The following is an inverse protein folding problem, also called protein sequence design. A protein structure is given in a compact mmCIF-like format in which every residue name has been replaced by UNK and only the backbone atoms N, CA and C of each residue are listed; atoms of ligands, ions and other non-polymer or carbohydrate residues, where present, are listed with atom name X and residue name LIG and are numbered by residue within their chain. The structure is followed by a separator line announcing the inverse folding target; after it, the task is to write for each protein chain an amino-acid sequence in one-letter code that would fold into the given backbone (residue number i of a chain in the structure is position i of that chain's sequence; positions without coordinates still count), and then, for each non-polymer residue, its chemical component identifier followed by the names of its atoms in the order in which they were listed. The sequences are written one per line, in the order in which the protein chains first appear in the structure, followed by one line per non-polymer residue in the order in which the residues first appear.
data_IF_873171923829
#
_entry.id   IF_873171923829
#
_cell.length_a   1.000
_cell.length_b   1.000
_cell.length_c   1.000
_cell.angle_alpha   90.00
_cell.angle_beta   90.00
_cell.angle_gamma   90.00
#
_symmetry.space_group_name_H-M   'P 1'
#
loop_
_entity.id
_entity.type
_entity.pdbx_description
1 polymer ?
#
# COMPACT_ATOMS: atom_id res chain seq x y z
N UNK A 1 -4.87 11.58 5.90
CA UNK A 1 -6.42 11.78 6.50
C UNK A 1 -7.30 11.93 5.41
N UNK A 2 -8.87 11.10 5.60
CA UNK A 2 -9.18 11.43 4.21
C UNK A 2 -10.32 12.75 3.86
N UNK A 3 -10.90 13.30 3.15
CA UNK A 3 -11.85 14.54 3.32
C UNK A 3 -12.81 14.24 3.69
N UNK A 4 -13.20 15.23 4.80
CA UNK A 4 -14.27 15.24 5.46
C UNK A 4 -15.50 15.98 4.88
N UNK A 5 -15.07 16.97 4.07
CA UNK A 5 -15.98 17.99 3.37
C UNK A 5 -17.38 17.41 2.98
N UNK A 6 -18.17 18.01 3.14
CA UNK A 6 -19.57 17.43 3.38
C UNK A 6 -19.75 17.71 1.05
N UNK A 7 -20.43 17.06 0.46
CA UNK A 7 -20.90 17.31 -0.65
C UNK A 7 -22.56 17.73 -0.21
N UNK A 8 -22.65 19.16 -0.99
CA UNK A 8 -23.77 19.68 -0.13
C UNK A 8 -25.28 19.24 -1.42
N UNK A 9 -25.35 18.06 -1.50
CA UNK A 9 -26.11 17.12 -2.53
C UNK A 9 -27.69 17.85 -2.36
N UNK A 10 -28.07 18.56 -1.40
CA UNK A 10 -29.70 19.26 -1.84
C UNK A 10 -29.05 20.33 -2.68
N UNK A 11 -28.34 20.79 -3.06
CA UNK A 11 -28.18 21.97 -3.86
C UNK A 11 -27.78 21.38 -4.96
N UNK A 12 -27.61 20.30 -5.72
CA UNK A 12 -28.05 19.34 -6.71
C UNK A 12 -29.06 19.06 -7.54
N UNK A 13 -30.46 19.35 -6.49
CA UNK A 13 -31.37 19.25 -7.55
C UNK A 13 -31.92 20.48 -8.34
N UNK A 14 -31.49 21.64 -7.76
CA UNK A 14 -31.95 22.85 -8.22
C UNK A 14 -31.57 23.27 -9.31
N UNK A 15 -30.08 22.71 -10.26
CA UNK A 15 -29.86 23.12 -11.32
C UNK A 15 -29.44 21.54 -12.33
N UNK A 16 -29.68 21.39 -13.40
CA UNK A 16 -28.80 20.85 -14.39
C UNK A 16 -27.57 21.22 -15.14
N UNK A 17 -26.52 20.25 -15.43
CA UNK A 17 -25.58 20.55 -15.61
C UNK A 17 -24.82 19.67 -16.92
N UNK A 18 -24.28 19.82 -18.04
CA UNK A 18 -23.16 19.66 -19.01
C UNK A 18 -22.63 20.19 -19.01
N UNK A 19 -20.79 19.84 -18.91
CA UNK A 19 -19.75 20.60 -18.73
C UNK A 19 -19.00 19.74 -19.52
N UNK A 20 -17.75 20.18 -20.51
CA UNK A 20 -16.69 19.39 -20.75
C UNK A 20 -15.76 20.28 -20.08
N UNK A 21 -15.17 19.49 -19.23
CA UNK A 21 -13.52 20.60 -18.57
C UNK A 21 -12.44 19.79 -18.73
N UNK A 22 -11.56 20.39 -19.04
CA UNK A 22 -10.35 20.91 -19.39
C UNK A 22 -9.19 21.56 -18.80
N UNK A 23 -8.28 20.82 -18.14
CA UNK A 23 -7.39 21.54 -17.25
C UNK A 23 -5.95 20.94 -17.59
N UNK A 24 -5.01 22.04 -18.21
CA UNK A 24 -3.92 22.00 -18.21
C UNK A 24 -2.69 21.46 -16.70
N UNK A 25 -2.75 21.64 -15.70
CA UNK A 25 -1.97 21.68 -14.55
C UNK A 25 -2.86 21.74 -13.29
N UNK A 26 -3.18 21.36 -12.38
CA UNK A 26 -3.72 21.41 -11.42
C UNK A 26 -2.60 21.56 -10.26
N UNK A 27 -2.13 22.42 -9.54
CA UNK A 27 -1.40 22.49 -8.13
C UNK A 27 -2.15 22.79 -7.05
N UNK A 28 -1.79 22.40 -5.72
CA UNK A 28 -2.30 22.30 -4.35
C UNK A 28 -1.29 22.42 -3.36
N UNK A 29 -0.79 23.09 -2.86
CA UNK A 29 0.28 23.26 -1.72
C UNK A 29 1.05 22.12 -2.23
N UNK A 30 1.38 21.62 -1.52
CA UNK A 30 2.77 20.61 -1.61
C UNK A 30 2.07 18.96 -2.31
N UNK A 31 0.81 19.02 -2.40
CA UNK A 31 0.27 17.98 -3.27
C UNK A 31 1.01 17.50 -4.62
N UNK A 32 0.99 16.37 -4.90
CA UNK A 32 1.08 16.05 -5.62
C UNK A 32 0.54 16.27 -7.20
N UNK A 33 0.78 17.13 -8.40
CA UNK A 33 0.67 18.09 -9.19
C UNK A 33 -0.52 17.17 -10.06
N UNK A 34 -1.65 17.75 -10.85
CA UNK A 34 -2.88 16.70 -11.50
C UNK A 34 -2.09 17.42 -12.85
N UNK A 35 -2.02 16.55 -14.19
CA UNK A 35 -1.40 16.83 -15.39
C UNK A 35 -2.90 16.82 -16.17
N UNK A 36 -3.21 17.18 -17.28
CA UNK A 36 -3.81 16.74 -18.38
C UNK A 36 -5.54 16.50 -18.02
N UNK A 37 -6.10 17.18 -17.24
CA UNK A 37 -7.01 16.46 -16.61
C UNK A 37 -8.32 17.35 -17.37
N UNK A 38 -9.25 16.11 -18.12
CA UNK A 38 -10.28 16.25 -18.78
C UNK A 38 -11.71 15.62 -18.15
N UNK A 39 -12.54 15.61 -18.34
CA UNK A 39 -13.98 15.51 -17.66
C UNK A 39 -15.42 15.64 -18.04
N UNK A 40 -16.50 14.50 -18.47
CA UNK A 40 -17.51 15.62 -18.80
C UNK A 40 -18.14 15.05 -17.39
N UNK A 41 -18.62 16.33 -16.95
CA UNK A 41 -19.41 16.08 -16.12
C UNK A 41 -20.90 16.55 -16.81
N UNK A 42 -21.59 15.54 -15.90
CA UNK A 42 -23.21 15.43 -16.07
C UNK A 42 -23.55 15.78 -14.75
N UNK A 43 -24.30 16.48 -14.82
CA UNK A 43 -25.44 16.77 -13.43
C UNK A 43 -26.93 16.79 -14.08
N UNK A 44 -27.73 15.64 -13.49
CA UNK A 44 -29.54 15.55 -14.25
C UNK A 44 -30.32 15.34 -12.80
N UNK A 45 -31.26 16.05 -12.24
CA UNK A 45 -32.10 15.56 -11.28
C UNK A 45 -31.33 14.65 -10.09
N UNK A 46 -30.05 15.40 -9.87
CA UNK A 46 -28.90 15.50 -8.43
C UNK A 46 -28.53 14.55 -8.94
N UNK A 47 -28.18 13.44 -9.99
CA UNK A 47 -27.66 12.27 -10.54
C UNK A 47 -25.90 13.21 -10.95
N UNK A 48 -24.57 13.18 -10.32
CA UNK A 48 -23.83 13.01 -10.81
C UNK A 48 -22.95 12.49 -11.40
N UNK A 49 -22.88 12.41 -12.66
CA UNK A 49 -21.19 11.72 -13.65
C UNK A 49 -20.37 12.47 -13.83
N UNK A 50 -19.06 11.62 -13.68
CA UNK A 50 -17.55 12.04 -14.41
C UNK A 50 -17.85 10.82 -15.01
N UNK A 51 -17.74 11.16 -16.25
CA UNK A 51 -17.48 9.84 -17.84
C UNK A 51 -16.67 10.42 -18.87
N UNK A 52 -15.41 9.75 -19.68
CA UNK A 52 -14.57 9.61 -18.18
C UNK A 52 -14.09 10.69 -17.37
N UNK A 53 -13.81 10.39 -16.48
CA UNK A 53 -12.28 11.88 -15.43
C UNK A 53 -10.68 11.27 -16.00
N UNK A 54 -10.29 12.23 -16.57
CA UNK A 54 -8.88 11.56 -16.97
C UNK A 54 -7.71 12.45 -16.90
N UNK A 55 -7.14 11.91 -15.94
CA UNK A 55 -5.87 12.57 -15.50
C UNK A 55 -4.44 12.40 -15.43
N UNK A 56 -3.22 13.01 -15.32
CA UNK A 56 -2.03 12.55 -15.30
C UNK A 56 -1.58 12.64 -13.69
N UNK A 57 -0.99 11.64 -13.15
CA UNK A 57 -0.49 11.75 -11.71
C UNK A 57 0.91 11.16 -11.46
N UNK A 58 1.98 11.41 -10.75
CA UNK A 58 3.23 10.82 -10.46
C UNK A 58 3.58 10.39 -12.13
N UNK A 59 3.72 10.83 -12.81
CA UNK A 59 4.49 10.33 -14.24
C UNK A 59 3.70 9.45 -15.05
N UNK A 60 2.72 9.12 -14.56
CA UNK A 60 1.61 8.00 -15.11
C UNK A 60 0.57 8.49 -15.38
N UNK A 61 -0.81 7.88 -15.70
CA UNK A 61 -2.48 7.89 -16.07
C UNK A 61 -3.33 7.30 -14.67
N UNK A 62 -4.64 7.94 -14.78
CA UNK A 62 -5.43 7.63 -14.34
C UNK A 62 -6.78 7.93 -14.87
N UNK A 63 -7.57 7.13 -15.33
CA UNK A 63 -8.68 6.95 -15.60
C UNK A 63 -10.39 6.40 -14.99
N UNK A 64 -10.77 7.16 -14.98
CA UNK A 64 -12.15 6.82 -13.39
C UNK A 64 -13.20 7.14 -14.18
N UNK A 65 -14.78 6.66 -13.60
CA UNK A 65 -15.81 6.96 -13.88
C UNK A 65 -16.04 6.88 -13.20
N UNK A 66 -17.14 8.23 -12.45
CA UNK A 66 -17.52 8.24 -10.85
C UNK A 66 -18.88 8.64 -11.25
N UNK A 67 -19.79 8.04 -10.36
CA UNK A 67 -21.26 8.02 -10.33
C UNK A 67 -21.54 8.23 -8.79
N UNK A 68 -22.73 9.51 -8.50
CA UNK A 68 -23.07 10.28 -7.56
C UNK A 68 -24.25 10.15 -7.37
N UNK A 69 -25.13 9.58 -6.60
CA UNK A 69 -26.69 9.71 -6.76
C UNK A 69 -27.41 10.48 -5.71
N UNK A 70 -27.17 11.58 -5.98
CA UNK A 70 -27.66 12.86 -4.59
C UNK A 70 -28.68 13.23 -4.37
N UNK A 71 -29.47 12.70 -5.04
CA UNK A 71 -31.22 11.85 -4.65
C UNK A 71 -31.54 11.15 -3.57
N UNK A 72 -30.32 10.44 -3.30
CA UNK A 72 -30.33 9.56 -2.39
C UNK A 72 -30.09 9.73 -0.79
N UNK A 73 -30.44 9.55 0.22
CA UNK A 73 -29.96 10.00 1.59
C UNK A 73 -29.71 8.95 2.68
N UNK A 74 -28.68 8.70 3.05
CA UNK A 74 -27.26 9.15 2.38
C UNK A 74 -26.84 9.01 0.83
N UNK A 75 -26.16 9.94 0.17
CA UNK A 75 -25.74 9.88 -1.63
C UNK A 75 -25.25 8.14 -1.51
N UNK A 76 -25.39 8.16 -2.32
CA UNK A 76 -24.62 6.65 -2.91
C UNK A 76 -23.46 6.69 -4.02
N UNK A 77 -22.84 6.70 -3.60
CA UNK A 77 -21.39 6.49 -5.12
C UNK A 77 -20.77 5.73 -5.36
N UNK A 78 -20.46 5.57 -6.60
CA UNK A 78 -19.28 4.33 -7.32
C UNK A 78 -18.34 4.59 -8.25
N UNK A 79 -17.00 4.49 -8.49
CA UNK A 79 -15.69 4.99 -9.00
C UNK A 79 -15.43 3.95 -9.24
N UNK A 80 -15.58 3.24 -10.80
CA UNK A 80 -14.20 2.15 -11.66
C UNK A 80 -13.03 3.25 -11.88
N UNK A 81 -11.94 2.57 -11.52
CA UNK A 81 -10.65 3.83 -11.51
C UNK A 81 -9.80 2.82 -11.88
N UNK A 82 -8.92 2.99 -12.72
CA UNK A 82 -7.98 2.57 -13.32
C UNK A 82 -6.26 3.35 -13.71
N UNK A 83 -5.40 2.71 -13.13
CA UNK A 83 -3.64 3.53 -12.78
C UNK A 83 -3.04 3.09 -13.50
N UNK A 84 -2.16 3.73 -14.20
CA UNK A 84 -1.50 2.96 -15.09
C UNK A 84 0.30 3.84 -15.03
N UNK A 85 1.11 3.24 -14.60
CA UNK A 85 2.63 3.46 -14.94
C UNK A 85 2.60 4.92 -13.75
N UNK A 86 2.42 4.38 -12.80
CA UNK A 86 2.25 5.82 -11.57
C UNK A 86 3.63 4.96 -11.09
N UNK A 87 4.61 6.38 -11.16
CA UNK A 87 5.91 6.02 -10.61
C UNK A 87 5.37 6.26 -8.92
N UNK A 88 6.29 5.42 -8.68
CA UNK A 88 6.40 5.01 -7.10
C UNK A 88 7.45 6.60 -6.09
N UNK A 89 8.09 6.86 -6.80
CA UNK A 89 9.15 8.38 -6.32
C UNK A 89 8.12 9.31 -6.30
N UNK A 90 7.48 9.81 -7.21
CA UNK A 90 6.51 10.14 -7.58
C UNK A 90 5.89 10.25 -7.07
N UNK A 91 4.75 9.33 -6.22
CA UNK A 91 3.67 8.97 -5.42
C UNK A 91 4.05 9.38 -3.80
N UNK A 92 5.35 9.18 -3.44
CA UNK A 92 5.33 9.21 -2.24
C UNK A 92 6.91 10.93 -1.61
N UNK A 93 6.81 11.75 -2.62
CA UNK A 93 7.74 12.58 -2.65
C UNK A 93 8.23 12.88 -1.23
N UNK A 94 7.40 12.86 -0.18
CA UNK A 94 7.96 13.22 1.23
C UNK A 94 8.26 12.05 2.33
N UNK A 95 8.48 10.77 1.25
CA UNK A 95 9.32 9.67 2.05
C UNK A 95 10.61 9.66 1.49
N UNK A 96 11.75 9.80 2.22
CA UNK A 96 13.42 10.06 1.96
C UNK A 96 13.13 8.49 1.28
N UNK A 97 12.81 7.33 2.04
CA UNK A 97 13.26 6.41 1.38
C UNK A 97 12.86 5.87 0.27
N UNK A 98 11.50 6.45 -0.36
CA UNK A 98 10.94 6.18 -1.80
C UNK A 98 11.90 7.10 -2.66
N UNK A 99 12.43 7.77 -2.26
CA UNK A 99 13.37 8.87 -3.38
C UNK A 99 14.42 7.84 -3.72
N UNK A 100 14.84 6.90 -3.62
CA UNK A 100 15.89 5.60 -4.05
C UNK A 100 15.13 4.96 -5.03
N UNK A 101 13.66 5.01 -3.95
CA UNK A 101 12.31 3.80 -4.98
C UNK A 101 12.60 4.01 -6.38
N UNK A 102 12.61 2.55 -6.90
CA UNK A 102 12.34 3.05 -8.53
C UNK A 102 11.76 1.83 -8.89
N UNK A 103 10.40 2.16 -9.79
CA UNK A 103 8.63 0.97 -9.94
C UNK A 103 8.11 1.53 -10.40
N UNK A 104 6.97 1.31 -11.35
CA UNK A 104 6.10 1.26 -11.94
C UNK A 104 4.50 0.67 -11.40
N UNK A 105 3.52 1.36 -10.84
CA UNK A 105 2.57 1.26 -10.46
C UNK A 105 1.55 1.19 -10.97
N UNK A 106 1.02 -0.09 -11.41
CA UNK A 106 -0.53 -0.46 -11.92
C UNK A 106 -1.70 -0.61 -10.74
N UNK A 107 -2.70 -0.03 -10.92
CA UNK A 107 -4.17 -0.74 -10.45
C UNK A 107 -5.62 -0.71 -10.79
N UNK A 108 -6.05 -1.45 -10.08
CA UNK A 108 -8.00 -0.97 -10.68
C UNK A 108 -8.39 -0.90 -9.23
N UNK A 109 -9.54 -0.63 -9.45
CA UNK A 109 -10.87 -0.73 -8.44
C UNK A 109 -11.67 -0.50 -9.00
N UNK A 110 -12.86 -0.77 -8.45
CA UNK A 110 -14.03 -0.85 -8.63
C UNK A 110 -14.81 -0.81 -6.62
N UNK A 111 -15.48 0.54 -6.35
CA UNK A 111 -15.68 0.85 -5.20
C UNK A 111 -17.48 1.50 -5.26
N UNK A 112 -18.00 1.12 -4.54
CA UNK A 112 -19.37 1.25 -4.04
C UNK A 112 -19.84 1.37 -2.65
N UNK A 113 -19.98 2.65 -2.40
CA UNK A 113 -20.48 3.11 -1.57
C UNK A 113 -21.51 4.22 -0.68
N UNK A 114 -21.58 4.56 0.84
CA UNK A 114 -22.77 5.59 0.54
C UNK A 114 -22.46 6.65 2.01
N UNK A 115 -22.56 8.05 1.66
CA UNK A 115 -22.25 9.00 2.52
C UNK A 115 -22.38 10.22 1.85
N UNK A 116 -21.89 11.63 2.15
CA UNK A 116 -22.26 12.55 1.65
C UNK A 116 -20.82 13.56 2.05
N UNK A 117 -19.47 12.42 1.89
CA UNK A 117 -18.50 13.03 1.69
C UNK A 117 -17.84 11.81 1.33
N UNK A 118 -16.12 12.31 0.76
CA UNK A 118 -15.07 11.70 0.44
C UNK A 118 -14.82 10.28 1.52
N UNK A 119 -14.78 10.72 2.78
CA UNK A 119 -14.41 10.06 4.13
C UNK A 119 -15.43 9.03 4.21
N UNK A 120 -16.91 9.63 4.14
CA UNK A 120 -18.32 8.91 4.50
C UNK A 120 -18.48 7.74 2.92
N UNK A 121 -18.12 8.05 1.86
CA UNK A 121 -18.24 7.12 0.75
C UNK A 121 -17.31 5.81 1.34
N UNK A 122 -16.04 6.15 1.50
CA UNK A 122 -14.77 4.85 1.38
C UNK A 122 -15.11 4.47 2.92
N UNK A 123 -15.42 5.09 3.75
CA UNK A 123 -15.78 4.30 4.92
C UNK A 123 -16.46 3.79 5.16
N UNK A 124 -17.80 3.34 4.19
CA UNK A 124 -18.74 2.68 4.48
C UNK A 124 -19.41 1.81 2.91
N UNK A 125 -17.97 1.77 2.40
CA UNK A 125 -17.72 1.17 0.76
C UNK A 125 -17.42 -0.51 0.78
N UNK A 126 -18.00 -0.87 0.26
CA UNK A 126 -17.47 -2.29 -0.61
C UNK A 126 -17.08 -2.39 -1.93
N UNK A 127 -16.50 -3.52 -2.12
CA UNK A 127 -15.76 -3.15 -3.46
C UNK A 127 -14.30 -3.86 -3.12
N UNK A 128 -13.28 -3.71 -4.33
CA UNK A 128 -12.15 -4.28 -4.79
C UNK A 128 -11.19 -3.77 -5.03
N UNK A 129 -9.72 -3.93 -5.09
CA UNK A 129 -8.30 -2.75 -5.11
C UNK A 129 -7.44 -4.05 -5.57
N UNK A 130 -7.34 -3.51 -6.92
CA UNK A 130 -6.05 -4.68 -7.00
C UNK A 130 -5.24 -3.62 -7.64
N UNK A 131 -3.53 -3.95 -7.35
CA UNK A 131 -2.50 -3.20 -7.25
C UNK A 131 -1.43 -4.23 -7.71
N UNK A 132 -0.36 -4.08 -8.85
CA UNK A 132 0.57 -4.36 -9.74
C UNK A 132 1.87 -3.37 -9.90
N UNK A 133 2.78 -3.93 -9.22
CA UNK A 133 4.42 -3.74 -10.12
C UNK A 133 5.26 -4.98 -10.14
N UNK A 134 5.37 -4.69 -11.65
CA UNK A 134 6.41 -5.45 -12.18
C UNK A 134 8.00 -5.90 -11.85
N UNK A 135 8.54 -4.55 -11.49
CA UNK A 135 9.78 -4.40 -11.84
C UNK A 135 10.44 -3.51 -10.77
N UNK A 136 10.95 -3.22 -10.06
CA UNK A 136 11.63 -1.99 -9.09
C UNK A 136 12.69 -2.29 -8.46
N UNK A 137 13.17 -1.16 -7.69
CA UNK A 137 14.37 -1.21 -6.87
C UNK A 137 13.75 -0.24 -5.39
N UNK A 138 14.33 -1.01 -3.69
CA UNK A 138 13.43 -0.46 -2.74
C UNK A 138 15.33 0.12 -2.32
N UNK A 139 15.27 1.16 -1.89
CA UNK A 139 16.38 1.14 -0.66
C UNK A 139 16.48 -0.14 0.60
N UNK A 140 17.88 -0.51 0.35
CA UNK A 140 18.12 -1.30 1.84
C UNK A 140 17.62 -0.56 2.99
N UNK A 141 18.07 0.01 3.34
CA UNK A 141 17.50 0.79 4.92
C UNK A 141 16.29 1.01 4.87
N UNK A 142 15.31 0.85 3.64
CA UNK A 142 13.83 0.55 4.19
C UNK A 142 13.55 -0.61 4.67
N UNK A 143 14.53 -1.85 4.94
CA UNK A 143 14.12 -3.10 5.01
C UNK A 143 14.60 -2.97 6.15
N UNK A 144 16.05 -2.67 6.42
CA UNK A 144 16.12 -2.24 7.99
C UNK A 144 15.97 -1.46 9.15
N UNK A 145 15.05 -0.78 8.70
CA UNK A 145 14.24 0.51 9.54
C UNK A 145 13.33 -0.36 10.18
N UNK A 146 12.53 -1.61 9.90
CA UNK A 146 11.75 -2.32 10.76
C UNK A 146 12.69 -3.43 11.81
N UNK A 147 13.90 -3.17 11.63
CA UNK A 147 14.93 -3.92 12.57
C UNK A 147 15.19 -2.59 13.73
N UNK A 148 13.80 -2.80 14.84
CA UNK A 148 14.86 -1.99 16.04
C UNK A 148 15.07 -0.74 16.54
N UNK A 149 13.55 -0.67 17.87
CA UNK A 149 14.35 1.06 18.58
C UNK A 149 15.44 0.61 19.36
N UNK A 150 17.06 0.52 18.99
CA UNK A 150 17.83 0.25 19.55
C UNK A 150 19.36 1.87 19.09
N UNK A 151 19.69 2.22 20.38
CA UNK A 151 20.29 3.40 20.17
C UNK A 151 21.51 2.71 19.57
N UNK A 152 22.44 3.77 19.04
CA UNK A 152 23.39 3.48 17.87
C UNK A 152 22.93 2.80 16.63
N UNK A 153 22.72 3.54 15.30
CA UNK A 153 23.24 3.58 14.04
C UNK A 153 24.47 2.73 13.82
N UNK A 154 24.69 1.76 13.94
CA UNK A 154 25.65 1.29 13.31
C UNK A 154 25.99 -0.18 12.62
N UNK A 155 24.77 -0.74 11.41
CA UNK A 155 25.24 -1.76 10.82
C UNK A 155 25.02 -1.29 8.95
N UNK A 156 24.85 -0.35 8.73
CA UNK A 156 25.21 0.12 7.30
C UNK A 156 26.28 0.30 6.66
N UNK A 157 27.58 0.17 7.24
CA UNK A 157 28.97 -0.17 6.92
C UNK A 157 29.88 -1.54 6.05
N UNK A 158 28.98 -2.63 6.79
CA UNK A 158 29.97 -3.50 6.71
C UNK A 158 29.58 -4.48 5.41
N UNK A 159 28.22 -4.43 4.94
CA UNK A 159 27.72 -5.11 3.39
C UNK A 159 27.56 -4.44 2.70
N UNK A 160 27.73 -4.51 1.35
CA UNK A 160 27.52 -3.81 0.09
C UNK A 160 26.18 -3.87 -0.54
N UNK A 161 25.74 -3.02 -1.44
CA UNK A 161 25.11 -2.52 -1.89
C UNK A 161 23.57 -1.92 -1.09
N UNK A 162 23.41 -0.64 -1.82
CA UNK A 162 22.01 -0.12 -0.99
C UNK A 162 20.53 -0.07 -1.49
N UNK A 163 21.01 -0.99 -2.34
CA UNK A 163 19.65 -1.14 -3.26
C UNK A 163 19.71 -2.35 -3.30
N UNK A 164 17.61 -2.69 -3.26
CA UNK A 164 17.42 -4.35 -3.31
C UNK A 164 16.56 -4.63 -4.58
N UNK A 165 16.33 -5.25 -5.38
CA UNK A 165 15.65 -5.92 -6.62
C UNK A 165 14.12 -6.00 -6.02
N UNK A 166 13.09 -5.77 -6.44
CA UNK A 166 12.05 -6.30 -6.18
C UNK A 166 11.33 -6.68 -7.58
N UNK A 167 10.96 -8.08 -7.72
CA UNK A 167 10.93 -8.93 -8.97
C UNK A 167 9.24 -8.67 -8.92
N UNK A 168 8.87 -8.53 -8.30
CA UNK A 168 7.13 -8.16 -8.42
C UNK A 168 6.25 -7.64 -7.07
N UNK A 169 5.46 -6.79 -7.12
CA UNK A 169 4.95 -6.50 -5.85
C UNK A 169 3.54 -6.41 -6.23
N UNK A 170 2.45 -7.42 -5.61
CA UNK A 170 1.09 -7.53 -5.79
C UNK A 170 0.25 -7.36 -4.65
N UNK A 171 -0.75 -6.66 -4.50
CA UNK A 171 -2.33 -6.65 -3.51
C UNK A 171 -3.74 -7.10 -4.20
N UNK A 172 -4.22 -7.60 -3.87
CA UNK A 172 -5.53 -7.84 -4.29
C UNK A 172 -6.59 -8.00 -3.12
N UNK A 173 -7.20 -6.95 -2.54
CA UNK A 173 -7.96 -5.92 -1.78
C UNK A 173 -9.05 -6.38 -1.58
N UNK A 174 -10.08 -7.04 -1.03
CA UNK A 174 -11.55 -7.11 -0.56
C UNK A 174 -11.95 -5.58 0.51
N UNK A 175 -12.99 -4.72 -0.42
CA UNK A 175 -13.34 -4.00 0.88
C UNK A 175 -14.33 -4.66 1.24
N UNK A 176 -14.82 -4.46 2.49
CA UNK A 176 -16.28 -4.41 2.94
C UNK A 176 -16.38 -3.44 4.53
N UNK A 177 -17.51 -2.80 4.10
CA UNK A 177 -17.99 -1.80 4.89
C UNK A 177 -16.98 -0.80 5.58
N UNK A 178 -16.06 -0.74 4.12
CA UNK A 178 -14.62 0.35 4.36
C UNK A 178 -13.56 -0.07 5.44
N UNK A 179 -13.78 -1.34 5.18
CA UNK A 179 -12.26 -2.18 5.93
C UNK A 179 -11.94 -2.46 4.66
N UNK A 180 -10.58 -2.97 4.35
CA UNK A 180 -9.71 -3.30 3.20
C UNK A 180 -8.49 -4.29 4.08
N UNK A 181 -9.40 -5.68 3.31
CA UNK A 181 -8.34 -6.33 3.83
C UNK A 181 -7.77 -7.39 2.82
N UNK A 182 -6.51 -8.05 2.32
CA UNK A 182 -5.64 -8.71 1.31
C UNK A 182 -6.36 -10.17 1.59
N UNK A 183 -6.77 -10.21 0.17
CA UNK A 183 -6.57 -11.98 -0.51
C UNK A 183 -5.07 -12.15 -0.72
N UNK A 184 -4.42 -10.82 -1.38
CA UNK A 184 -2.95 -10.91 -1.59
C UNK A 184 -2.43 -10.17 -1.47
N UNK A 185 -1.10 -10.13 -0.45
CA UNK A 185 -0.37 -8.73 -0.43
C UNK A 185 1.00 -9.03 -0.61
N UNK A 186 1.39 -9.65 -1.63
CA UNK A 186 3.15 -9.58 -1.25
C UNK A 186 3.86 -8.96 -2.08
N UNK A 187 5.64 -8.78 -1.78
CA UNK A 187 6.51 -8.41 -2.31
C UNK A 187 7.58 -9.65 -2.60
N UNK A 188 7.97 -9.67 -4.12
CA UNK A 188 9.08 -10.70 -4.22
C UNK A 188 10.23 -9.87 -4.55
N UNK A 189 11.37 -10.37 -3.73
CA UNK A 189 12.70 -9.64 -3.92
C UNK A 189 13.48 -10.73 -3.93
N UNK A 190 15.03 -10.08 -4.85
CA UNK A 190 15.95 -10.98 -5.02
C UNK A 190 16.15 -11.67 -3.20
N UNK A 191 15.99 -10.82 -2.24
CA UNK A 191 16.54 -11.52 -0.94
C UNK A 191 15.47 -12.16 -0.29
N UNK A 192 14.18 -12.03 -0.58
CA UNK A 192 12.60 -12.61 0.54
C UNK A 192 11.59 -12.38 -0.40
N UNK A 193 10.87 -13.27 -0.29
CA UNK A 193 9.37 -13.06 -0.61
C UNK A 193 8.63 -12.83 0.71
N UNK A 194 7.84 -11.48 0.55
CA UNK A 194 7.52 -10.76 1.89
C UNK A 194 5.91 -10.62 2.07
N UNK A 195 5.03 -11.47 2.65
CA UNK A 195 3.64 -11.24 2.58
C UNK A 195 3.30 -10.42 3.60
N UNK A 196 2.16 -9.84 3.29
CA UNK A 196 1.24 -8.75 4.16
C UNK A 196 0.18 -9.16 4.47
N UNK A 197 -0.10 -9.32 6.12
CA UNK A 197 -1.81 -9.68 6.47
C UNK A 197 -2.26 -8.58 6.97
N UNK A 198 -3.95 -8.60 7.64
CA UNK A 198 -4.29 -7.55 8.58
C UNK A 198 -5.13 -6.68 7.53
N UNK A 199 -5.53 -5.45 8.45
CA UNK A 199 -6.37 -4.31 8.09
C UNK A 199 -6.18 -3.32 7.88
N UNK A 200 -6.63 -2.39 6.83
CA UNK A 200 -6.70 -1.30 6.41
C UNK A 200 -8.46 -0.56 6.70
N UNK A 201 -8.24 0.09 7.38
CA UNK A 201 -9.74 0.39 7.95
C UNK A 201 -10.18 2.02 7.40
N UNK A 202 -10.88 2.61 6.07
CA UNK A 202 -11.28 3.68 6.06
C UNK A 202 -12.49 4.34 6.83
N UNK A 203 -13.18 3.37 7.42
CA UNK A 203 -14.10 4.04 8.31
C UNK A 203 -13.62 4.68 9.43
N UNK A 204 -12.15 3.80 9.93
CA UNK A 204 -11.59 4.65 11.41
C UNK A 204 -10.20 4.81 11.07
N UNK A 205 -9.73 4.97 9.70
CA UNK A 205 -8.29 5.64 9.13
C UNK A 205 -7.42 4.84 9.81
N UNK A 206 -7.14 3.20 10.12
CA UNK A 206 -6.51 3.42 10.92
C UNK A 206 -6.09 1.96 10.01
N UNK A 207 -4.61 1.49 10.36
CA UNK A 207 -3.92 0.38 9.70
C UNK A 207 -3.54 -0.67 11.15
N UNK A 208 -3.28 -1.87 10.81
CA UNK A 208 -2.86 -3.12 11.65
C UNK A 208 -2.73 -3.82 10.41
N UNK A 209 -1.24 -4.18 10.22
CA UNK A 209 -0.35 -4.50 9.42
C UNK A 209 0.49 -5.37 9.87
N UNK A 210 0.55 -6.67 9.09
CA UNK A 210 1.64 -7.68 10.06
C UNK A 210 2.57 -8.29 8.44
N UNK A 211 3.85 -7.85 8.75
CA UNK A 211 4.67 -8.42 7.46
C UNK A 211 5.57 -9.42 7.88
N UNK A 212 5.46 -10.37 6.81
CA UNK A 212 6.14 -11.52 7.30
C UNK A 212 7.14 -12.03 6.34
N UNK A 213 8.67 -11.63 6.83
CA UNK A 213 9.70 -11.74 5.56
C UNK A 213 10.13 -13.11 5.62
N UNK A 214 9.74 -13.46 4.18
CA UNK A 214 10.65 -15.19 4.15
C UNK A 214 11.75 -15.38 3.63
N UNK A 215 12.79 -14.93 3.70
CA UNK A 215 14.22 -15.10 3.43
C UNK A 215 14.48 -16.37 2.25
N UNK A 216 15.19 -15.79 0.86
CA UNK A 216 15.03 -16.73 0.07
C UNK A 216 16.92 -16.73 0.12
N UNK A 217 17.47 -18.24 0.56
CA UNK A 217 18.43 -18.88 0.58
C UNK A 217 19.30 -19.04 2.19
N UNK A 218 20.51 -19.08 2.12
CA UNK A 218 21.40 -19.40 3.25
C UNK A 218 21.87 -18.04 3.62
N UNK A 219 21.40 -17.67 5.03
CA UNK A 219 22.04 -16.27 5.43
C UNK A 219 21.92 -16.32 6.89
N UNK A 220 23.38 -15.92 7.44
CA UNK A 220 24.03 -15.90 8.82
C UNK A 220 22.98 -14.80 9.47
N UNK A 221 22.46 -13.91 9.31
CA UNK A 221 21.61 -13.14 9.88
C UNK A 221 20.46 -12.71 9.47
N UNK A 222 19.55 -13.32 10.13
CA UNK A 222 17.97 -13.33 9.51
C UNK A 222 17.05 -12.41 10.52
N UNK A 223 16.71 -11.49 9.96
CA UNK A 223 15.41 -10.65 10.92
C UNK A 223 14.47 -11.31 10.63
N UNK A 224 13.99 -12.85 11.42
CA UNK A 224 12.74 -13.80 10.91
C UNK A 224 11.93 -13.31 11.97
N UNK A 225 11.59 -11.98 12.01
CA UNK A 225 10.99 -11.37 12.80
C UNK A 225 9.81 -10.84 12.42
N UNK A 226 8.30 -10.84 12.62
CA UNK A 226 7.20 -10.29 11.74
C UNK A 226 7.38 -8.81 12.42
N UNK A 227 7.01 -8.11 11.70
CA UNK A 227 6.99 -6.74 11.58
C UNK A 227 5.74 -6.30 11.49
N UNK A 228 5.43 -5.02 11.97
CA UNK A 228 3.96 -4.36 11.90
C UNK A 228 4.00 -3.04 11.59
N UNK A 229 3.35 -2.86 10.88
CA UNK A 229 2.64 -0.98 10.99
C UNK A 229 1.02 -0.99 11.24
N UNK A 230 1.37 0.01 12.24
CA UNK A 230 0.14 0.11 12.97
C UNK A 230 -0.55 1.80 12.95
N UNK A 231 -1.73 1.87 13.38
CA UNK A 231 -2.17 3.40 13.80
C UNK A 231 -2.29 4.05 12.61
N UNK A 232 -3.13 5.24 13.02
CA UNK A 232 -3.89 6.22 11.75
C UNK A 232 -2.88 6.00 10.63
N UNK A 233 -3.77 6.47 9.25
CA UNK A 233 -3.03 6.96 8.28
C UNK A 233 -2.49 7.69 7.83
N UNK A 234 -2.67 9.09 9.08
CA UNK A 234 -1.77 10.32 9.17
C UNK A 234 -0.77 9.82 9.90
N UNK A 235 -0.33 8.85 11.12
CA UNK A 235 0.48 8.93 11.29
C UNK A 235 1.03 7.04 11.64
N UNK A 236 1.68 6.45 10.68
CA UNK A 236 1.61 4.98 10.67
C UNK A 236 2.65 4.73 11.33
N UNK A 237 2.74 4.04 12.41
CA UNK A 237 3.98 3.38 13.38
C UNK A 237 4.08 2.13 12.97
N UNK A 238 5.70 1.78 12.45
CA UNK A 238 6.15 0.47 12.44
C UNK A 238 7.14 -0.13 13.58
N UNK A 239 7.15 -1.50 13.10
CA UNK A 239 8.32 -2.06 14.46
C UNK A 239 7.97 -3.49 14.24
N UNK A 240 8.99 -4.40 15.52
CA UNK A 240 9.50 -5.61 15.08
C UNK A 240 8.07 -6.20 16.27
N UNK A 241 8.08 -7.19 16.01
CA UNK A 241 7.15 -8.01 17.25
C UNK A 241 8.25 -8.63 18.32
N UNK A 242 8.61 -8.54 19.41
CA UNK A 242 9.23 -8.48 19.88
C UNK A 242 8.56 -10.12 20.86
N UNK A 243 7.66 -10.60 21.03
CA UNK A 243 7.47 -11.77 21.14
C UNK A 243 8.41 -13.07 20.65
N UNK A 244 8.69 -13.04 19.23
CA UNK A 244 9.78 -14.32 18.71
C UNK A 244 11.05 -13.86 19.21
N UNK A 245 11.02 -12.79 19.38
CA UNK A 245 12.67 -12.66 19.91
C UNK A 245 12.78 -13.10 21.39
N UNK A 246 12.24 -12.51 22.26
CA UNK A 246 12.28 -12.63 23.30
C UNK A 246 12.55 -14.29 23.52
N UNK A 247 11.73 -15.16 22.99
CA UNK A 247 11.73 -16.50 22.96
C UNK A 247 13.23 -17.12 22.77
N UNK A 248 13.32 -16.46 21.47
CA UNK A 248 15.01 -16.91 20.72
C UNK A 248 15.72 -16.52 21.55
N UNK A 249 15.45 -15.32 22.10
CA UNK A 249 16.82 -14.84 23.19
C UNK A 249 17.09 -16.03 24.34
N UNK A 250 15.70 -16.53 25.03
CA UNK A 250 15.66 -17.51 26.06
C UNK A 250 16.44 -18.62 25.83
N UNK A 251 16.17 -19.02 24.70
CA UNK A 251 16.56 -20.37 23.74
C UNK A 251 18.37 -20.47 23.59
N UNK A 252 18.82 -19.05 23.20
CA UNK A 252 20.01 -18.63 23.20
C UNK A 252 21.15 -18.85 24.09
N UNK A 253 20.37 -18.15 25.10
CA UNK A 253 20.95 -17.65 26.55
C UNK A 253 20.84 -19.25 27.41
N UNK A 254 19.83 -20.25 27.22
CA UNK A 254 20.25 -21.86 27.67
C UNK A 254 20.73 -22.68 26.53
N UNK A 255 21.10 -23.23 25.60
CA UNK A 255 22.23 -23.15 24.92
C UNK A 255 23.37 -22.59 24.92
N UNK A 256 23.72 -21.18 24.80
CA UNK A 256 25.14 -21.05 25.67
C UNK A 256 25.60 -21.17 27.18
N UNK A 257 24.56 -21.90 27.95
CA UNK A 257 25.01 -22.45 29.16
C UNK A 257 25.41 -24.16 29.06
N UNK A 258 25.05 -25.03 27.79
CA UNK A 258 24.50 -26.36 27.37
C UNK A 258 25.91 -26.76 26.87
N UNK A 259 26.22 -25.80 25.49
CA UNK A 259 27.16 -26.38 24.26
C UNK A 259 28.22 -25.18 24.06
N UNK A 260 29.45 -25.46 23.46
CA UNK A 260 30.02 -24.44 23.37
C UNK A 260 29.77 -23.31 22.60
N UNK A 261 30.14 -22.33 22.35
CA UNK A 261 30.00 -20.82 22.08
C UNK A 261 29.41 -21.04 20.24
N UNK A 262 30.17 -22.52 19.71
CA UNK A 262 30.23 -22.91 18.20
C UNK A 262 28.82 -23.28 18.01
N UNK A 263 28.72 -23.93 18.77
CA UNK A 263 27.51 -24.57 18.43
C UNK A 263 26.28 -23.98 18.47
N UNK A 264 26.07 -22.63 19.57
CA UNK A 264 24.70 -22.00 19.78
C UNK A 264 25.10 -21.12 18.00
N UNK A 265 25.60 -20.85 17.44
CA UNK A 265 25.46 -20.56 15.92
C UNK A 265 24.84 -21.25 14.93
N UNK A 266 24.82 -22.68 15.16
CA UNK A 266 24.12 -23.47 14.52
C UNK A 266 22.42 -22.82 14.53
N UNK A 267 22.14 -22.26 15.33
CA UNK A 267 20.56 -22.37 15.51
C UNK A 267 20.41 -21.17 15.08
N UNK A 268 21.17 -20.24 14.67
CA UNK A 268 21.22 -18.84 13.78
C UNK A 268 20.80 -19.43 12.30
N UNK A 269 21.47 -20.32 11.82
CA UNK A 269 21.43 -20.87 10.71
C UNK A 269 19.57 -21.75 10.41
N UNK A 270 19.36 -21.22 9.52
CA UNK A 270 18.18 -21.76 9.15
C UNK A 270 18.25 -22.58 7.79
N UNK A 271 17.72 -23.47 7.56
CA UNK A 271 17.91 -23.57 5.77
C UNK A 271 16.32 -23.07 5.63
N UNK A 272 16.17 -22.05 4.88
CA UNK A 272 15.12 -21.51 4.52
C UNK A 272 15.08 -22.52 2.22
N UNK A 273 14.02 -23.24 2.13
CA UNK A 273 13.47 -23.55 0.53
C UNK A 273 13.10 -22.82 0.38
N UNK A 274 13.56 -21.65 -0.92
CA UNK A 274 12.23 -20.92 -2.01
C UNK A 274 12.89 -20.40 -3.28
N UNK A 275 11.59 -20.47 -3.76
CA UNK A 275 12.13 -20.48 -5.67
C UNK A 275 12.54 -19.19 -5.83
N UNK A 276 13.40 -18.92 -6.62
CA UNK A 276 14.43 -17.34 -7.02
C UNK A 276 13.07 -16.76 -7.57
N UNK A 277 12.32 -16.54 -7.97
CA UNK A 277 10.74 -15.79 -8.35
C UNK A 277 10.09 -16.74 -8.16
N UNK A 278 8.48 -15.29 -7.07
CA UNK A 278 7.78 -16.16 -7.06
C UNK A 278 6.31 -15.52 -7.71
N UNK A 279 7.11 -14.44 -8.75
CA UNK A 279 5.75 -13.54 -9.40
C UNK A 279 4.69 -14.18 -10.35
N UNK A 280 4.95 -15.10 -10.65
CA UNK A 280 3.97 -16.26 -11.63
C UNK A 280 2.93 -17.24 -10.80
N UNK A 281 3.48 -17.29 -9.41
CA UNK A 281 2.53 -17.52 -9.09
C UNK A 281 1.67 -16.84 -8.18
N UNK A 282 2.29 -15.69 -7.58
CA UNK A 282 1.43 -14.23 -6.97
C UNK A 282 0.54 -13.83 -7.98
N UNK A 283 1.40 -13.64 -9.67
CA UNK A 283 0.27 -13.05 -10.72
C UNK A 283 -0.71 -13.57 -10.70
N UNK A 284 -0.80 -15.05 -11.28
CA UNK A 284 -1.96 -16.01 -11.04
C UNK A 284 -2.89 -16.43 -10.42
N UNK A 285 -2.58 -15.54 -9.03
CA UNK A 285 -3.58 -15.56 -8.02
C UNK A 285 -4.39 -14.40 -8.21
N UNK A 286 -3.90 -13.43 -8.57
CA UNK A 286 -4.62 -12.18 -8.81
C UNK A 286 -5.90 -11.90 -10.30
N UNK A 287 -5.59 -13.24 -10.89
CA UNK A 287 -6.43 -13.26 -11.94
C UNK A 287 -8.04 -14.17 -11.46
N UNK A 288 -7.70 -14.72 -10.27
CA UNK A 288 -9.06 -14.99 -9.97
C UNK A 288 -9.64 -14.11 -9.38
#
# INVERSE_FOLDING_TARGET
MLPYDRFETDKWDVMDADVRFKGGRIEHGSSLPVSDLSTHIILKNADLRLQPLKFGLAGGSIVSSIHLEGDKKPMQGRANIQARRLKLKALMPDVELMQKTLGEMNGDADIRGSGNSVAALLGNSNGNLKLLMNDGVISRNLMEIVGLNVGNFIVGQIFGDDEVRVNCAAANLDIVNGVARPQIFAFDTENALVNVTGTASFASEQLDLTIDPESKGIRIITLRSPLYVRGSFKNPQAGVKAGPLIARGAVAAALATLVTPAAALLALISPSEGDANQCRTILSQMKK
#
